data_IF_342858532563
#
_entry.id   IF_342858532563
#
_cell.length_a   1.000
_cell.length_b   1.000
_cell.length_c   1.000
_cell.angle_alpha   90.00
_cell.angle_beta   90.00
_cell.angle_gamma   90.00
#
_symmetry.space_group_name_H-M   'P 1'
#
loop_
_entity.id
_entity.type
_entity.pdbx_description
1 polymer ?
#
# COMPACT_ATOMS: atom_id res chain seq x y z
N UNK A 1 17.22 3.31 1.35
CA UNK A 1 17.12 2.01 1.96
C UNK A 1 18.15 1.21 2.48
N UNK A 2 17.27 0.58 3.67
CA UNK A 2 18.68 -0.73 4.42
C UNK A 2 18.48 -1.99 4.24
N UNK A 3 19.30 -3.10 4.27
CA UNK A 3 19.61 -4.11 4.36
C UNK A 3 19.49 -4.54 5.37
N UNK A 4 18.63 -5.28 6.19
CA UNK A 4 18.82 -6.12 7.06
C UNK A 4 19.91 -7.57 7.29
N UNK A 5 20.18 -8.28 8.31
CA UNK A 5 21.14 -9.25 8.22
C UNK A 5 20.36 -10.20 7.44
N UNK A 6 19.56 -10.47 7.29
CA UNK A 6 18.32 -11.56 6.58
C UNK A 6 18.24 -11.39 5.07
N UNK A 7 18.50 -10.02 4.55
CA UNK A 7 18.47 -9.68 3.41
C UNK A 7 17.08 -9.20 3.08
N UNK A 8 16.55 -8.57 4.26
CA UNK A 8 15.09 -8.01 3.90
C UNK A 8 15.60 -6.20 3.63
N UNK A 9 14.70 -5.88 2.76
CA UNK A 9 14.78 -4.57 2.13
C UNK A 9 13.44 -3.57 3.41
N UNK A 10 14.14 -2.70 4.08
CA UNK A 10 13.37 -1.42 4.51
C UNK A 10 13.06 -0.05 4.11
N UNK A 11 12.40 0.52 4.30
CA UNK A 11 12.30 2.02 4.27
C UNK A 11 13.85 2.50 4.68
N UNK A 12 14.32 3.68 4.37
CA UNK A 12 15.43 4.43 4.89
C UNK A 12 15.05 5.41 5.54
N UNK A 13 16.26 5.92 7.09
CA UNK A 13 15.83 7.41 7.92
C UNK A 13 15.42 6.29 9.01
N UNK A 14 14.43 7.32 9.65
CA UNK A 14 13.94 7.30 10.97
C UNK A 14 12.13 6.81 10.94
N UNK A 15 12.18 5.32 9.72
CA UNK A 15 10.94 5.33 9.22
C UNK A 15 10.99 3.76 8.64
N UNK A 16 10.38 2.69 9.34
CA UNK A 16 10.38 1.24 8.65
C UNK A 16 9.68 0.96 7.70
N UNK A 17 8.85 1.70 7.70
CA UNK A 17 7.73 1.55 6.49
C UNK A 17 6.85 2.53 6.14
N UNK A 18 7.20 3.25 4.95
CA UNK A 18 6.91 4.05 4.28
C UNK A 18 6.62 4.04 3.13
N UNK A 19 4.81 4.14 2.97
CA UNK A 19 4.44 3.68 1.74
C UNK A 19 4.60 4.80 0.50
N UNK A 20 5.03 5.72 0.69
CA UNK A 20 5.40 6.69 -0.77
C UNK A 20 6.48 6.33 -1.26
N UNK A 21 7.49 5.72 -0.29
CA UNK A 21 9.19 5.86 -0.55
C UNK A 21 9.18 4.14 -1.44
N UNK A 22 8.43 3.32 -0.68
CA UNK A 22 8.07 2.08 -1.28
C UNK A 22 7.43 1.60 -2.38
N UNK A 23 6.68 2.43 -2.61
CA UNK A 23 6.03 2.89 -3.69
C UNK A 23 6.60 3.30 -5.16
N UNK A 24 7.58 4.37 -4.84
CA UNK A 24 8.35 4.61 -5.64
C UNK A 24 9.86 3.85 -6.18
N UNK A 25 10.17 3.54 -5.21
CA UNK A 25 11.16 1.84 -5.29
C UNK A 25 10.91 0.98 -6.41
N UNK A 26 9.16 0.22 -5.95
CA UNK A 26 8.79 -0.62 -7.08
C UNK A 26 9.19 -0.73 -7.97
N UNK A 27 8.78 0.02 -9.38
CA UNK A 27 9.52 -0.14 -10.55
C UNK A 27 11.17 -0.73 -10.60
N UNK A 28 12.56 0.06 -9.82
CA UNK A 28 12.83 -0.62 -10.20
C UNK A 28 13.46 -2.22 -9.32
N UNK A 29 12.47 -2.67 -8.45
CA UNK A 29 12.37 -3.71 -7.50
C UNK A 29 11.48 -4.94 -8.58
N UNK A 30 11.20 -4.76 -9.59
CA UNK A 30 10.02 -5.19 -10.50
C UNK A 30 11.18 -5.36 -11.78
N UNK A 31 12.06 -4.63 -12.33
CA UNK A 31 12.97 -4.61 -13.10
C UNK A 31 14.19 -5.49 -12.85
N UNK A 32 14.52 -5.55 -11.37
CA UNK A 32 15.44 -6.55 -11.45
C UNK A 32 14.89 -7.96 -10.72
N UNK A 33 13.31 -8.26 -10.85
CA UNK A 33 12.54 -9.48 -9.87
C UNK A 33 12.74 -9.37 -8.80
N UNK A 34 13.62 -8.25 -8.30
CA UNK A 34 13.17 -8.41 -6.51
C UNK A 34 12.20 -9.09 -5.62
N UNK A 35 11.16 -9.53 -5.90
CA UNK A 35 9.76 -9.89 -5.52
C UNK A 35 9.57 -9.77 -3.66
N UNK A 36 10.79 -10.58 -3.12
CA UNK A 36 11.38 -10.80 -2.33
C UNK A 36 11.65 -9.17 -1.32
N UNK A 37 12.39 -8.43 -1.73
CA UNK A 37 12.50 -7.30 -1.34
C UNK A 37 11.14 -6.09 -1.63
N UNK A 38 10.53 -6.47 -2.45
CA UNK A 38 9.13 -5.73 -2.75
C UNK A 38 8.37 -6.25 -1.65
N UNK A 39 8.10 -7.55 -1.23
CA UNK A 39 7.51 -7.58 -0.13
C UNK A 39 8.03 -7.64 1.18
N UNK A 40 9.10 -7.51 1.60
CA UNK A 40 10.04 -6.69 2.88
C UNK A 40 9.55 -5.84 2.97
N UNK A 41 9.57 -4.38 2.10
CA UNK A 41 9.11 -3.26 2.01
C UNK A 41 7.35 -2.98 2.49
N UNK A 42 6.24 -3.85 2.31
CA UNK A 42 5.12 -3.98 2.62
C UNK A 42 4.53 -4.67 4.13
N UNK A 43 5.48 -5.35 4.21
CA UNK A 43 4.87 -6.54 5.36
C UNK A 43 5.10 -5.54 6.83
N UNK A 44 5.65 -4.42 7.05
CA UNK A 44 6.11 -4.30 8.50
C UNK A 44 4.16 -3.04 8.28
N UNK A 45 3.73 -2.04 6.93
CA UNK A 45 2.52 -2.10 7.09
C UNK A 45 1.65 -2.70 7.18
N UNK A 46 1.76 -4.32 6.59
CA UNK A 46 0.50 -5.35 6.95
C UNK A 46 0.20 -5.14 8.14
N UNK A 47 1.45 -5.83 9.17
CA UNK A 47 1.92 -6.40 10.90
C UNK A 47 1.31 -5.37 11.25
N UNK A 48 1.93 -3.53 10.76
CA UNK A 48 1.03 -2.61 12.09
C UNK A 48 -0.78 -2.32 11.71
N UNK A 49 -1.03 -2.79 10.71
CA UNK A 49 -2.81 -2.95 9.88
C UNK A 49 -2.91 -3.84 10.90
N UNK A 50 -2.85 -5.15 10.46
CA UNK A 50 -3.50 -6.35 11.36
C UNK A 50 -3.38 -6.53 12.75
N UNK A 51 -2.47 -5.20 13.58
CA UNK A 51 -2.32 -5.33 14.70
C UNK A 51 -3.06 -4.69 15.77
N UNK A 52 -3.72 -4.93 16.87
CA UNK A 52 -4.05 -3.99 17.90
C UNK A 52 -4.16 -2.86 18.12
N UNK A 53 -3.38 -1.73 17.34
CA UNK A 53 -3.04 -0.71 17.28
C UNK A 53 -3.15 0.48 16.79
N UNK A 54 -3.91 -0.34 15.25
CA UNK A 54 -4.46 0.57 14.61
C UNK A 54 -6.18 0.17 14.02
N UNK A 55 -6.72 1.00 14.12
CA UNK A 55 -8.09 1.00 13.98
C UNK A 55 -9.21 1.85 12.70
N UNK A 56 -7.70 1.88 11.73
CA UNK A 56 -8.79 2.81 10.69
C UNK A 56 -8.97 1.93 9.53
N UNK A 57 -9.42 2.51 8.77
CA UNK A 57 -10.30 1.71 7.17
C UNK A 57 -9.29 2.19 6.12
N UNK A 58 -8.05 2.71 6.49
CA UNK A 58 -6.87 3.04 5.72
C UNK A 58 -5.98 2.55 6.53
N UNK A 59 -4.70 1.92 5.43
CA UNK A 59 -3.70 2.06 6.07
C UNK A 59 -2.84 3.52 6.69
N UNK A 60 -1.42 3.28 7.41
CA UNK A 60 -0.58 4.91 7.34
C UNK A 60 -0.07 5.27 6.36
N UNK A 61 0.03 6.38 6.04
CA UNK A 61 1.06 6.95 5.23
C UNK A 61 2.86 5.87 5.57
N UNK A 62 3.15 6.49 7.14
CA UNK A 62 3.85 6.00 7.56
C UNK A 62 3.97 5.24 9.00
N UNK A 63 4.74 4.11 8.86
CA UNK A 63 4.48 3.48 10.47
C UNK A 63 5.79 3.98 11.60
N UNK A 64 6.47 5.04 11.41
CA UNK A 64 7.69 5.65 11.85
C UNK A 64 8.46 4.38 12.25
N UNK A 65 9.16 4.45 13.47
CA UNK A 65 9.66 3.13 13.89
C UNK A 65 9.15 1.70 14.40
N UNK A 66 8.11 1.39 14.24
CA UNK A 66 7.00 0.25 14.86
C UNK A 66 7.94 -0.64 14.42
N UNK A 67 8.49 -1.74 14.88
CA UNK A 67 8.05 -1.80 16.34
C UNK A 67 9.21 -1.91 17.40
N UNK A 68 10.19 -0.60 16.84
CA UNK A 68 11.08 -0.55 17.90
C UNK A 68 10.69 0.45 18.88
N UNK A 69 9.72 1.67 18.00
CA UNK A 69 9.16 2.91 18.73
C UNK A 69 7.61 3.12 18.60
N UNK A 70 6.94 3.28 19.63
CA UNK A 70 5.47 3.98 19.07
C UNK A 70 5.30 5.10 18.57
N UNK A 71 6.33 5.61 18.06
CA UNK A 71 6.27 7.06 17.58
C UNK A 71 5.94 7.32 16.17
N UNK A 72 4.80 7.65 16.15
CA UNK A 72 4.42 7.70 14.33
C UNK A 72 4.46 9.00 13.72
N UNK A 73 4.40 9.01 12.31
CA UNK A 73 4.44 10.13 11.32
C UNK A 73 3.38 10.09 10.61
N UNK A 74 2.40 11.48 10.62
CA UNK A 74 1.59 11.42 10.23
C UNK A 74 0.49 10.98 9.06
N UNK A 75 -0.75 10.98 9.55
CA UNK A 75 -1.86 9.80 9.56
C UNK A 75 -2.65 10.35 8.32
N UNK A 76 -3.61 11.30 8.15
CA UNK A 76 -4.63 11.60 7.45
C UNK A 76 -4.87 12.23 6.52
N UNK A 77 -3.75 13.17 5.98
CA UNK A 77 -3.58 13.85 4.97
C UNK A 77 -3.33 13.10 3.34
N UNK A 78 -2.86 11.90 3.91
CA UNK A 78 -2.40 11.17 2.92
C UNK A 78 -2.93 9.76 2.68
N UNK A 79 -4.32 9.44 3.69
CA UNK A 79 -5.02 8.38 3.42
C UNK A 79 -4.75 7.53 2.31
N UNK A 80 -5.61 8.34 1.03
CA UNK A 80 -6.06 8.18 0.07
C UNK A 80 -4.82 7.65 -1.09
N UNK A 81 -3.94 8.08 -0.57
CA UNK A 81 -2.37 7.51 -1.57
C UNK A 81 -1.87 6.48 -0.79
N UNK A 82 -1.69 6.38 0.50
CA UNK A 82 -1.22 5.29 0.72
C UNK A 82 -2.11 3.92 0.90
N UNK A 83 -3.34 3.81 0.80
CA UNK A 83 -4.61 2.87 0.31
C UNK A 83 -3.74 2.64 -1.01
N UNK A 84 -3.91 3.33 -1.62
CA UNK A 84 -4.02 3.04 -3.37
C UNK A 84 -2.79 2.57 -3.43
N UNK A 85 -1.38 3.01 -2.85
CA UNK A 85 -0.27 2.24 -3.26
C UNK A 85 0.03 1.40 -2.74
N UNK A 86 -0.59 0.88 -1.17
CA UNK A 86 -1.09 -0.47 -1.01
C UNK A 86 -1.40 -1.56 -2.07
N UNK A 87 -2.44 -1.04 -2.20
CA UNK A 87 -3.27 -2.18 -3.51
C UNK A 87 -2.80 -2.21 -4.89
N UNK A 88 -1.81 -1.15 -5.40
CA UNK A 88 -1.32 -1.40 -5.72
C UNK A 88 -0.13 -2.03 -6.28
N UNK A 89 0.84 -2.09 -5.13
CA UNK A 89 2.31 -2.35 -4.82
C UNK A 89 1.41 -4.24 -4.54
N UNK A 90 0.67 -4.31 -3.68
CA UNK A 90 0.33 -5.43 -3.92
C UNK A 90 -0.21 -6.42 -5.01
N UNK A 91 -0.92 -5.82 -5.97
CA UNK A 91 -1.17 -6.38 -7.11
C UNK A 91 0.24 -6.60 -8.12
N UNK A 92 1.32 -5.69 -8.17
CA UNK A 92 2.57 -6.09 -8.66
C UNK A 92 3.19 -7.01 -8.19
N UNK A 93 3.22 -7.61 -6.88
CA UNK A 93 3.82 -8.72 -6.48
C UNK A 93 2.86 -9.98 -6.91
N UNK A 94 1.79 -9.80 -6.65
CA UNK A 94 1.02 -10.79 -7.07
C UNK A 94 1.19 -11.24 -8.90
N UNK A 95 1.36 -10.25 -9.85
CA UNK A 95 1.74 -10.50 -10.65
C UNK A 95 2.88 -10.65 -10.84
N UNK A 96 3.84 -10.13 -10.90
CA UNK A 96 5.32 -10.73 -10.47
C UNK A 96 5.80 -12.35 -10.20
N UNK A 97 4.63 -13.04 -9.48
CA UNK A 97 4.84 -13.90 -8.57
C UNK A 97 4.21 -15.04 -9.29
N UNK A 98 3.30 -14.40 -10.25
CA UNK A 98 2.24 -15.77 -10.89
C UNK A 98 1.53 -16.52 -9.59
N UNK A 99 1.17 -15.74 -8.36
CA UNK A 99 0.53 -16.76 -7.48
C UNK A 99 -0.19 -15.35 -6.24
N UNK A 100 -1.40 -16.09 -5.80
CA UNK A 100 -2.35 -15.24 -4.84
C UNK A 100 -1.60 -14.86 -3.48
N UNK A 101 -1.29 -16.22 -3.25
CA UNK A 101 -0.33 -16.49 -1.80
C UNK A 101 -0.19 -15.09 -0.98
N UNK A 102 0.25 -14.48 -1.09
CA UNK A 102 0.73 -13.03 -0.81
C UNK A 102 -0.53 -12.07 -0.18
N UNK A 103 -1.25 -11.99 -1.76
CA UNK A 103 -2.27 -11.16 -1.49
C UNK A 103 -3.63 -11.82 -0.58
N UNK A 104 -3.43 -13.74 -0.78
CA UNK A 104 -4.62 -13.82 -0.06
C UNK A 104 -4.29 -14.10 1.32
N UNK A 105 -2.83 -14.12 2.29
CA UNK A 105 -2.21 -13.19 3.10
C UNK A 105 -3.33 -12.64 4.28
N UNK A 106 -3.04 -11.44 3.35
CA UNK A 106 -3.79 -10.25 3.54
C UNK A 106 -5.06 -9.65 2.97
N UNK A 107 -6.16 -10.41 2.34
CA UNK A 107 -6.83 -9.73 1.69
C UNK A 107 -7.95 -8.99 2.56
N UNK A 108 -8.64 -9.79 3.99
CA UNK A 108 -9.08 -9.00 4.76
C UNK A 108 -8.67 -7.28 4.85
N UNK A 109 -7.62 -7.01 4.91
CA UNK A 109 -7.08 -5.76 4.74
C UNK A 109 -7.39 -4.87 3.62
N UNK A 110 -6.92 -5.81 2.76
CA UNK A 110 -6.79 -5.44 0.81
C UNK A 110 -8.48 -4.80 0.54
N UNK A 111 -9.41 -5.72 1.33
CA UNK A 111 -11.10 -5.35 0.82
C UNK A 111 -11.38 -4.24 1.69
N UNK A 112 -10.87 -4.19 2.55
CA UNK A 112 -11.15 -3.03 3.67
C UNK A 112 -10.50 -1.66 3.04
N UNK A 113 -9.41 -1.72 1.95
CA UNK A 113 -8.87 -0.38 1.94
C UNK A 113 -9.60 0.02 0.93
N UNK A 114 -10.02 -1.00 -0.26
CA UNK A 114 -10.65 -0.92 -1.60
C UNK A 114 -12.33 -0.42 -1.33
N UNK A 115 -12.79 -0.35 0.17
CA UNK A 115 -13.86 0.05 0.35
C UNK A 115 -13.83 1.62 1.37
N UNK A 116 -12.73 1.51 1.89
CA UNK A 116 -12.50 3.05 1.60
C UNK A 116 -12.20 4.06 1.04
N UNK A 117 -11.34 3.52 -0.38
CA UNK A 117 -11.21 4.25 -1.63
C UNK A 117 -12.59 4.78 -2.03
N UNK A 118 -13.19 3.38 -2.45
CA UNK A 118 -14.63 3.10 -3.44
C UNK A 118 -15.64 4.81 -2.19
N UNK A 119 -15.64 4.67 -0.85
CA UNK A 119 -16.30 5.42 -0.31
C UNK A 119 -15.90 7.12 -0.05
N UNK A 120 -14.29 6.93 -0.80
CA UNK A 120 -13.92 8.58 -0.74
C UNK A 120 -14.64 9.02 -2.06
N UNK A 121 -14.56 8.23 -3.15
CA UNK A 121 -14.54 8.93 -4.28
C UNK A 121 -16.46 9.15 -4.44
N UNK A 122 -17.40 8.19 -3.89
CA UNK A 122 -18.68 8.72 -3.64
C UNK A 122 -19.04 9.82 -2.88
N UNK A 123 -18.30 10.30 -2.29
CA UNK A 123 -18.53 11.41 -1.18
C UNK A 123 -17.77 12.59 -1.67
N UNK A 124 -16.77 13.06 -2.70
CA UNK A 124 -16.47 13.53 -3.42
C UNK A 124 -17.27 14.16 -4.71
N UNK A 125 -18.00 15.31 -4.57
CA UNK A 125 -18.09 16.12 -5.94
C UNK A 125 -16.76 17.21 -5.86
N UNK A 126 -15.89 16.21 -6.82
CA UNK A 126 -14.94 16.71 -7.30
C UNK A 126 -15.01 18.48 -8.35
N UNK A 127 -14.60 19.39 -7.64
CA UNK A 127 -15.10 20.60 -8.27
C UNK A 127 -14.52 20.33 -9.50
N UNK A 128 -14.74 21.16 -10.75
CA UNK A 128 -14.18 21.02 -12.48
C UNK A 128 -13.17 21.97 -12.20
N UNK A 129 -13.13 23.03 -10.90
CA UNK A 129 -11.57 23.66 -10.75
C UNK A 129 -10.82 24.02 -9.61
N UNK A 130 -10.89 22.38 -9.23
CA UNK A 130 -9.57 21.90 -8.02
C UNK A 130 -8.25 22.42 -8.26
N UNK A 131 -7.98 22.64 -7.43
CA UNK A 131 -6.16 22.77 -7.27
C UNK A 131 -5.77 21.22 -7.58
N UNK A 132 -4.82 21.46 -8.19
CA UNK A 132 -3.85 20.35 -8.69
C UNK A 132 -3.81 19.34 -7.32
N UNK A 133 -3.94 19.52 -6.48
CA UNK A 133 -3.76 18.46 -5.34
C UNK A 133 -5.00 17.45 -5.51
N UNK A 134 -5.87 17.79 -5.63
CA UNK A 134 -7.10 17.34 -5.53
C UNK A 134 -7.42 16.51 -6.49
N UNK A 135 -6.75 16.76 -7.85
CA UNK A 135 -7.03 16.12 -8.90
C UNK A 135 -6.18 14.77 -8.88
N UNK A 136 -5.41 14.70 -8.23
CA UNK A 136 -4.08 13.98 -7.89
C UNK A 136 -4.78 12.77 -6.60
N UNK A 137 -5.03 13.21 -5.99
CA UNK A 137 -5.86 12.38 -4.86
C UNK A 137 -6.87 11.65 -5.73
N UNK A 138 -7.49 11.90 -6.67
CA UNK A 138 -8.81 11.03 -7.65
C UNK A 138 -8.40 10.60 -8.20
N UNK A 139 -7.29 10.56 -8.91
CA UNK A 139 -6.30 9.72 -9.72
C UNK A 139 -5.88 8.43 -9.07
N UNK A 140 -5.24 8.64 -7.84
CA UNK A 140 -4.78 7.79 -7.09
C UNK A 140 -5.52 6.97 -6.58
N UNK A 141 -6.85 7.58 -6.00
CA UNK A 141 -8.25 7.14 -5.93
C UNK A 141 -8.57 6.23 -7.10
N UNK A 142 -8.43 6.70 -8.73
CA UNK A 142 -9.38 5.56 -9.61
C UNK A 142 -8.11 4.26 -9.47
N UNK A 143 -6.45 4.61 -9.72
CA UNK A 143 -5.95 3.78 -9.79
C UNK A 143 -5.61 2.73 -8.71
N UNK A 144 -5.90 2.97 -7.53
CA UNK A 144 -6.08 1.91 -6.68
C UNK A 144 -7.17 1.05 -6.73
N UNK A 145 -8.49 1.97 -7.29
CA UNK A 145 -9.85 0.69 -7.47
C UNK A 145 -9.32 -0.15 -8.62
N UNK A 146 -8.80 0.55 -9.47
CA UNK A 146 -8.11 -0.43 -11.00
C UNK A 146 -7.32 -1.57 -10.16
N UNK A 147 -6.46 -1.07 -9.36
CA UNK A 147 -5.32 -2.34 -9.21
C UNK A 147 -6.41 -3.26 -8.19
N UNK A 148 -7.07 -2.98 -7.47
CA UNK A 148 -8.07 -3.89 -6.80
C UNK A 148 -8.98 -4.68 -7.81
N UNK A 149 -9.40 -4.35 -8.44
CA UNK A 149 -10.12 -4.99 -9.50
C UNK A 149 -9.26 -5.88 -10.60
N UNK A 150 -8.39 -5.47 -10.41
CA UNK A 150 -7.05 -6.66 -11.03
C UNK A 150 -7.04 -7.76 -10.22
N UNK A 151 -6.84 -7.08 -9.17
CA UNK A 151 -6.63 -8.15 -7.99
C UNK A 151 -7.88 -9.43 -8.21
N UNK A 152 -8.72 -9.00 -8.35
CA UNK A 152 -10.41 -9.79 -8.24
C UNK A 152 -10.01 -11.32 -9.30
N UNK A 153 -9.89 -10.14 -10.70
CA UNK A 153 -9.36 -11.18 -11.57
C UNK A 153 -8.15 -12.06 -11.71
N UNK A 154 -7.24 -11.47 -10.89
CA UNK A 154 -6.16 -12.34 -10.28
C UNK A 154 -6.24 -13.57 -9.56
N UNK A 155 -7.07 -13.57 -8.81
CA UNK A 155 -8.04 -14.17 -7.65
C UNK A 155 -8.58 -15.42 -8.52
N UNK A 156 -9.78 -14.82 -9.30
CA UNK A 156 -10.18 -15.54 -9.87
C UNK A 156 -9.20 -16.93 -10.81
N UNK A 157 -8.03 -16.34 -11.16
CA UNK A 157 -6.98 -16.57 -12.41
C UNK A 157 -6.36 -17.72 -11.40
N UNK A 158 -5.88 -17.62 -10.44
CA UNK A 158 -4.80 -18.60 -9.50
C UNK A 158 -5.68 -19.31 -8.63
N UNK A 159 -6.97 -19.18 -8.27
CA UNK A 159 -7.80 -19.76 -7.68
C UNK A 159 -8.19 -21.74 -8.48
#
# INVERSE_FOLDING_TARGET
>A
FVLSPDDKLFCFGDTLGNVREAYKSFPALLFFNRVDWMKSLLDPVFIYCEGIYWNKKHPPYDIGLYPVSGKQVKLESCAVEAAANMLIMTTAIVEAEQDFGYADMHWSQLILWADYLQKRIKKETFPLEGLLGENDECVKCTLGLEAYRRLIQLKEAYE
#
